data_IF_141935862525
#
_entry.id   IF_141935862525
#
_cell.length_a   1.000
_cell.length_b   1.000
_cell.length_c   1.000
_cell.angle_alpha   90.00
_cell.angle_beta   90.00
_cell.angle_gamma   90.00
#
_symmetry.space_group_name_H-M   'P 1'
#
loop_
_entity.id
_entity.type
_entity.pdbx_description
1 polymer ?
#
# COMPACT_ATOMS: atom_id res chain seq x y z
N UNK A 1 -4.99 18.37 5.48
CA UNK A 1 -4.15 17.74 4.41
C UNK A 1 -2.65 17.35 4.85
N UNK A 2 -2.23 16.49 4.86
CA UNK A 2 -0.46 16.02 5.30
C UNK A 2 0.10 15.35 4.21
N UNK A 3 1.05 16.11 3.72
CA UNK A 3 1.59 15.28 2.40
C UNK A 3 2.64 14.28 3.26
N UNK A 4 3.16 13.44 2.90
CA UNK A 4 4.16 12.77 3.05
C UNK A 4 4.84 12.43 2.20
N UNK A 5 6.35 12.26 1.87
CA UNK A 5 7.05 12.18 0.67
C UNK A 5 7.88 10.44 1.10
N UNK A 6 7.57 9.98 -0.02
CA UNK A 6 7.98 8.65 -0.05
C UNK A 6 9.32 8.04 -1.42
N UNK A 7 10.13 6.84 -0.66
CA UNK A 7 10.89 6.68 -2.17
C UNK A 7 10.21 6.45 -3.31
N UNK A 8 8.79 5.91 -2.99
CA UNK A 8 8.07 5.63 -4.60
C UNK A 8 7.06 6.47 -5.06
N UNK A 9 6.83 7.55 -4.00
CA UNK A 9 5.74 8.77 -4.42
C UNK A 9 5.63 9.79 -3.31
N UNK A 10 4.68 9.33 -3.00
CA UNK A 10 4.04 10.36 -1.57
C UNK A 10 2.74 10.03 -1.19
N UNK A 11 2.24 10.16 -0.12
CA UNK A 11 1.01 9.86 0.96
C UNK A 11 0.16 11.62 0.80
N UNK A 12 -1.12 11.68 0.69
CA UNK A 12 -2.02 12.48 1.52
C UNK A 12 -3.04 11.94 2.18
N UNK A 13 -2.66 12.55 3.19
CA UNK A 13 -3.39 12.22 4.51
C UNK A 13 -4.70 13.12 4.41
N UNK A 14 -5.60 12.94 4.59
CA UNK A 14 -7.05 13.97 4.15
C UNK A 14 -7.94 13.36 5.81
N UNK A 15 -7.80 12.40 6.03
CA UNK A 15 -8.48 11.61 7.08
C UNK A 15 -7.30 11.19 8.23
N UNK A 16 -7.24 11.76 9.60
CA UNK A 16 -6.87 10.76 10.43
C UNK A 16 -7.18 11.11 11.91
N UNK A 17 -8.00 9.82 12.39
CA UNK A 17 -8.95 10.01 14.04
C UNK A 17 -7.96 8.85 14.67
N UNK A 18 -8.70 8.85 16.07
CA UNK A 18 -8.55 7.39 16.87
C UNK A 18 -9.27 6.64 16.19
N UNK A 19 -10.12 6.62 15.41
CA UNK A 19 -10.62 5.50 15.11
C UNK A 19 -10.35 5.03 13.34
N UNK A 20 -9.93 5.88 12.35
CA UNK A 20 -10.09 5.79 11.01
C UNK A 20 -8.51 6.28 10.80
N UNK A 21 -8.15 6.13 9.28
CA UNK A 21 -7.53 6.48 8.80
C UNK A 21 -7.91 6.56 6.86
N UNK A 22 -7.39 8.11 6.52
CA UNK A 22 -7.86 7.79 4.89
C UNK A 22 -6.80 8.64 4.05
N UNK A 23 -6.20 8.59 3.22
CA UNK A 23 -5.32 8.54 2.55
C UNK A 23 -5.61 8.50 1.15
N UNK A 24 -4.49 9.43 -0.05
CA UNK A 24 -4.03 8.82 -1.16
C UNK A 24 -2.85 8.32 -1.22
N UNK A 25 -2.48 7.65 -1.93
CA UNK A 25 -0.98 7.10 -2.31
C UNK A 25 -0.51 7.53 -4.15
N UNK A 26 -0.17 8.15 -4.07
CA UNK A 26 0.48 8.65 -5.97
C UNK A 26 2.06 7.63 -5.84
N UNK A 27 2.02 6.55 -6.50
CA UNK A 27 3.16 5.91 -7.02
C UNK A 27 3.58 6.22 -8.34
N UNK A 28 4.94 6.51 -8.56
CA UNK A 28 5.99 6.67 -9.57
C UNK A 28 5.85 5.75 -10.59
N UNK A 29 5.88 5.91 -11.81
CA UNK A 29 6.19 4.97 -12.82
C UNK A 29 7.35 3.88 -12.36
N UNK A 30 7.11 2.97 -13.11
CA UNK A 30 7.96 1.90 -12.44
C UNK A 30 8.53 1.46 -10.38
N UNK A 31 8.01 2.54 -10.04
CA UNK A 31 8.37 2.71 -8.24
C UNK A 31 6.56 1.21 -7.83
N UNK A 32 7.07 1.27 -6.25
CA UNK A 32 6.49 0.08 -5.60
C UNK A 32 6.80 0.53 -4.14
N UNK A 33 5.59 -0.08 -3.07
CA UNK A 33 5.91 -0.28 -1.65
C UNK A 33 6.40 -1.44 -1.94
N UNK A 34 7.59 -1.60 -0.44
CA UNK A 34 7.45 -2.65 -0.03
C UNK A 34 6.13 -4.01 0.07
N UNK A 35 6.90 -5.01 -0.22
CA UNK A 35 6.26 -6.03 -0.30
C UNK A 35 5.89 -6.78 1.48
N UNK A 36 4.95 -6.30 2.72
CA UNK A 36 4.89 -5.93 3.50
C UNK A 36 3.01 -6.70 3.69
N UNK A 37 3.15 -6.52 5.10
CA UNK A 37 1.76 -7.45 5.98
C UNK A 37 1.59 -6.45 7.13
N UNK A 38 0.42 -6.47 7.59
CA UNK A 38 0.04 -5.43 8.74
C UNK A 38 -0.43 -6.95 10.24
N UNK A 39 0.10 -6.69 11.07
CA UNK A 39 -0.68 -7.79 12.21
C UNK A 39 -2.17 -7.48 12.74
N UNK A 40 -2.14 -6.19 12.58
CA UNK A 40 -3.77 -5.43 13.30
C UNK A 40 -4.05 -4.79 12.34
N UNK A 41 -3.92 -3.78 11.71
CA UNK A 41 -4.22 -2.76 10.70
C UNK A 41 -5.06 -3.41 9.47
N UNK A 42 -6.21 -2.82 9.20
CA UNK A 42 -7.16 -3.44 8.18
C UNK A 42 -7.23 -1.90 7.55
N UNK A 43 -7.25 -2.47 5.81
CA UNK A 43 -7.43 -1.43 5.33
C UNK A 43 -8.59 -1.81 3.66
N UNK A 44 -8.59 -0.95 2.93
CA UNK A 44 -9.68 -0.77 1.63
C UNK A 44 -8.79 0.04 1.02
N UNK A 45 -7.95 -0.27 -0.40
CA UNK A 45 -7.81 0.56 -1.64
C UNK A 45 -8.68 0.55 -2.50
N UNK A 46 -8.77 1.67 -2.85
CA UNK A 46 -9.38 1.82 -4.57
C UNK A 46 -8.85 2.36 -5.43
N UNK A 47 -8.45 1.81 -6.45
CA UNK A 47 -7.86 2.54 -7.62
C UNK A 47 -8.35 3.69 -8.32
N UNK A 48 -7.88 4.71 -8.47
CA UNK A 48 -8.73 6.26 -8.67
C UNK A 48 -7.94 6.36 -10.07
N UNK A 49 -6.58 6.08 -10.15
CA UNK A 49 -6.15 6.11 -11.67
C UNK A 49 -4.73 5.44 -12.09
N UNK A 50 -4.34 4.92 -13.70
CA UNK A 50 -3.71 3.93 -13.66
C UNK A 50 -3.80 2.54 -13.42
N UNK A 51 -2.87 1.79 -13.31
CA UNK A 51 -3.01 -0.25 -13.52
C UNK A 51 -2.00 -0.19 -12.27
N UNK A 52 -2.85 -0.51 -11.26
CA UNK A 52 -2.16 -1.14 -10.03
C UNK A 52 -1.97 -2.49 -10.21
N UNK A 53 -0.67 -2.92 -10.22
CA UNK A 53 0.02 -4.61 -10.09
C UNK A 53 -0.13 -4.81 -8.71
N UNK A 54 -0.99 -5.73 -8.12
CA UNK A 54 -0.78 -6.05 -6.92
C UNK A 54 -0.42 -7.39 -6.40
N UNK A 55 0.28 -7.61 -5.98
CA UNK A 55 0.94 -9.31 -5.85
C UNK A 55 0.37 -9.39 -3.96
N UNK A 56 -0.08 -10.38 -3.81
CA UNK A 56 -1.26 -10.81 -2.92
C UNK A 56 -0.25 -12.53 -2.23
N UNK A 57 -0.20 -12.46 -1.30
CA UNK A 57 -0.30 -13.67 -0.50
C UNK A 57 -0.19 -14.16 0.94
N UNK A 58 0.62 -15.40 1.56
CA UNK A 58 0.83 -14.98 2.87
C UNK A 58 2.23 -15.35 3.70
N UNK A 59 2.24 -14.78 4.65
CA UNK A 59 3.56 -14.49 5.28
C UNK A 59 4.54 -15.92 4.50
N UNK A 60 4.03 -17.17 4.82
CA UNK A 60 4.91 -18.28 4.65
C UNK A 60 4.94 -18.55 3.07
N UNK A 61 3.93 -18.11 2.11
CA UNK A 61 4.30 -18.42 0.81
C UNK A 61 5.59 -17.70 0.40
N UNK A 62 5.93 -18.18 -0.77
CA UNK A 62 7.37 -18.30 -1.50
C UNK A 62 7.06 -17.63 -3.00
N UNK A 63 5.79 -18.10 -3.31
CA UNK A 63 5.82 -17.15 -4.67
C UNK A 63 3.93 -16.54 -4.07
N UNK A 64 3.90 -15.28 -4.84
CA UNK A 64 2.52 -14.42 -4.48
C UNK A 64 1.87 -14.39 -6.48
N UNK A 65 0.55 -14.26 -5.89
CA UNK A 65 0.07 -14.34 -7.12
C UNK A 65 -0.15 -13.06 -7.21
N UNK A 66 -0.38 -12.48 -8.31
CA UNK A 66 -0.24 -10.99 -9.27
C UNK A 66 -1.59 -10.91 -9.93
N UNK A 67 -2.25 -9.47 -9.80
CA UNK A 67 -3.60 -9.11 -10.24
C UNK A 67 -3.45 -7.73 -10.66
N UNK A 68 -3.79 -7.39 -11.47
CA UNK A 68 -3.86 -5.89 -12.41
C UNK A 68 -4.99 -5.56 -12.39
N UNK A 69 -5.25 -4.49 -11.41
CA UNK A 69 -6.85 -3.83 -10.85
C UNK A 69 -6.35 -2.58 -11.74
N UNK A 70 -7.83 -2.01 -12.67
CA UNK A 70 -7.98 -0.93 -13.19
C UNK A 70 -9.13 0.07 -12.77
N UNK A 71 -9.01 1.10 -12.93
CA UNK A 71 -10.00 2.30 -12.17
C UNK A 71 -11.47 1.91 -11.44
N UNK A 72 -11.27 1.89 -10.33
CA UNK A 72 -13.15 1.49 -9.72
C UNK A 72 -12.42 0.72 -9.37
N UNK A 73 -11.78 -0.43 -9.77
CA UNK A 73 -11.55 -1.84 -8.60
C UNK A 73 -10.97 -1.29 -7.00
N UNK A 74 -11.61 -2.53 -6.35
CA UNK A 74 -11.63 -2.11 -5.06
C UNK A 74 -10.61 -3.65 -4.08
N UNK A 75 -9.69 -3.50 -3.28
CA UNK A 75 -9.13 -4.74 -2.82
C UNK A 75 -9.02 -4.53 -1.01
N UNK A 76 -9.66 -5.79 -0.59
CA UNK A 76 -9.30 -5.13 1.40
C UNK A 76 -8.53 -6.18 1.04
N UNK A 77 -7.65 -5.64 2.61
CA UNK A 77 -6.31 -6.36 2.87
C UNK A 77 -6.70 -6.53 4.45
N UNK A 78 -6.77 -7.74 4.28
CA UNK A 78 -7.38 -8.10 5.66
C UNK A 78 -5.92 -7.77 7.14
N UNK A 79 -5.70 -8.25 7.98
CA UNK A 79 -4.15 -8.18 8.54
C UNK A 79 -3.83 -9.76 8.48
N UNK A 80 -2.91 -9.65 8.15
CA UNK A 80 -1.75 -10.92 7.79
C UNK A 80 -2.13 -11.24 5.99
N UNK A 81 -2.48 -10.46 5.55
CA UNK A 81 -2.40 -10.44 3.64
C UNK A 81 -1.02 -9.95 3.51
N UNK A 82 0.00 -10.72 3.11
CA UNK A 82 1.16 -10.11 2.53
C UNK A 82 0.78 -9.62 0.65
N UNK A 83 1.16 -8.19 0.84
CA UNK A 83 0.68 -7.41 -0.47
C UNK A 83 1.69 -6.48 -1.00
N UNK A 84 1.76 -6.03 -2.32
CA UNK A 84 2.74 -5.25 -2.49
C UNK A 84 1.92 -4.45 -4.23
N UNK A 85 1.93 -2.55 -3.71
CA UNK A 85 1.43 -2.33 -4.45
C UNK A 85 2.56 -1.48 -5.67
N UNK A 86 2.18 -1.72 -7.27
CA UNK A 86 3.20 -1.60 -7.71
C UNK A 86 2.97 -0.48 -9.08
N UNK A 87 3.48 0.48 -9.41
CA UNK A 87 3.22 1.21 -10.91
C UNK A 87 4.42 0.41 -11.60
N UNK A 88 3.89 0.16 -12.50
CA UNK A 88 4.52 -0.45 -14.22
C UNK A 88 4.66 1.13 -15.14
N UNK A 89 4.20 0.78 -16.12
CA UNK A 89 4.12 2.15 -17.09
C UNK A 89 3.49 3.28 -17.21
N UNK A 90 2.56 2.78 -16.03
CA UNK A 90 1.76 3.80 -15.93
C UNK A 90 2.05 4.62 -14.30
N UNK A 91 1.95 5.80 -13.69
CA UNK A 91 1.75 6.32 -12.44
C UNK A 91 0.21 5.85 -11.87
N UNK A 92 -0.07 5.68 -10.62
CA UNK A 92 -0.70 4.74 -10.12
C UNK A 92 -1.37 5.66 -8.77
N UNK A 93 -2.66 5.82 -8.97
CA UNK A 93 -3.18 7.02 -7.60
C UNK A 93 -4.60 5.90 -7.06
N UNK A 94 -4.23 5.60 -5.70
CA UNK A 94 -5.43 4.96 -5.01
C UNK A 94 -5.37 5.30 -3.77
N UNK A 95 -6.75 5.42 -3.69
CA UNK A 95 -7.43 5.48 -2.17
C UNK A 95 -7.70 5.08 -1.38
N UNK A 96 -6.76 4.90 -0.20
CA UNK A 96 -6.84 3.73 0.72
C UNK A 96 -7.67 4.63 2.30
N UNK A 97 -8.43 3.65 2.67
CA UNK A 97 -9.05 3.85 4.07
C UNK A 97 -8.44 2.67 5.11
N UNK A 98 -8.46 3.28 6.44
CA UNK A 98 -7.82 1.95 6.97
C UNK A 98 -8.22 2.02 8.71
N UNK A 99 -7.57 1.39 9.17
CA UNK A 99 -8.05 1.55 10.98
C UNK A 99 -6.61 2.26 11.00
N UNK A 100 -6.55 2.92 12.15
CA UNK A 100 -5.45 3.62 12.44
C UNK A 100 -4.35 3.63 12.68
N UNK A 101 -3.76 2.53 12.71
CA UNK A 101 -2.62 1.55 13.45
C UNK A 101 -1.51 2.21 12.08
N UNK A 102 -1.13 3.18 11.98
CA UNK A 102 -0.71 3.48 11.31
C UNK A 102 1.39 3.01 10.84
N UNK A 103 1.52 2.83 11.97
CA UNK A 103 3.15 2.29 12.53
C UNK A 103 3.27 0.50 11.72
N UNK A 104 1.85 0.11 12.05
CA UNK A 104 1.74 -1.22 12.09
C UNK A 104 2.13 -2.06 10.75
N UNK A 105 3.43 -2.18 10.48
CA UNK A 105 4.20 -3.00 9.11
C UNK A 105 5.40 -3.32 9.85
N UNK A 106 5.26 -4.49 8.78
CA UNK A 106 6.11 -5.85 8.41
C UNK A 106 6.53 -5.48 7.14
N UNK A 107 7.68 -5.36 6.74
CA UNK A 107 8.57 -5.53 5.61
C UNK A 107 9.24 -6.60 5.30
N UNK A 108 8.59 -7.33 4.43
CA UNK A 108 9.10 -8.68 3.90
C UNK A 108 10.79 -8.17 2.55
N UNK A 109 10.16 -7.67 2.03
CA UNK A 109 11.33 -6.87 0.86
C UNK A 109 10.76 -5.23 0.57
N UNK A 110 12.04 -4.71 0.23
CA UNK A 110 11.83 -3.38 -0.18
C UNK A 110 13.23 -2.97 -0.77
N UNK A 111 12.32 -2.58 -2.41
CA UNK A 111 13.63 -2.17 -3.26
C UNK A 111 14.15 -0.71 -2.50
N UNK A 112 14.06 -0.21 -1.61
CA UNK A 112 14.92 0.92 -1.15
C UNK A 112 15.49 0.56 0.06
N UNK A 113 15.52 -0.75 0.90
CA UNK A 113 16.27 -0.92 1.42
C UNK A 113 16.14 -0.46 3.11
N UNK A 114 14.50 -0.21 3.06
CA UNK A 114 14.46 1.04 4.12
C UNK A 114 13.96 0.33 5.32
N UNK A 115 14.63 0.20 7.04
CA UNK A 115 14.67 -0.22 8.02
C UNK A 115 12.71 -0.26 8.46
N UNK A 116 13.11 -1.80 9.46
CA UNK A 116 11.42 -1.99 9.60
C UNK A 116 10.27 -1.18 10.49
N UNK A 117 11.20 0.13 11.03
CA UNK A 117 10.58 1.01 12.08
C UNK A 117 10.37 2.21 10.93
N UNK A 118 10.86 2.20 9.72
CA UNK A 118 10.28 3.48 8.50
C UNK A 118 8.23 2.97 8.73
N UNK A 119 8.04 4.13 8.51
CA UNK A 119 6.48 4.12 8.42
C UNK A 119 5.91 4.24 6.72
N UNK A 120 5.22 3.58 6.29
CA UNK A 120 4.63 3.30 5.27
C UNK A 120 4.40 4.90 4.94
#
# INVERSE_FOLDING_TARGET
MRVVEKPWGKEEIWAETDKYLGKFLYINVNEMLSRQYHEVKEETICVVEGILKLEIGKPEDDDFKVAYLTPGSTFHVKPGTVHRFCATTVKVKLAEVSTPEIDDVVRLEDKYSREALDNQ
#
